data_IF_117391583094
#
_entry.id   IF_117391583094
#
_cell.length_a   1.000
_cell.length_b   1.000
_cell.length_c   1.000
_cell.angle_alpha   90.00
_cell.angle_beta   90.00
_cell.angle_gamma   90.00
#
_symmetry.space_group_name_H-M   'P 1'
#
loop_
_entity.id
_entity.type
_entity.pdbx_description
1 polymer ?
#
# COMPACT_ATOMS: atom_id res chain seq x y z
N UNK A 1 -54.46 6.91 -2.60
CA UNK A 1 -52.86 7.57 -2.66
C UNK A 1 -52.15 7.91 -1.69
N UNK A 2 -51.51 6.33 -1.32
CA UNK A 2 -50.32 6.80 -0.18
C UNK A 2 -49.13 6.20 -1.00
N UNK A 3 -48.10 7.10 -1.54
CA UNK A 3 -46.63 6.41 -1.29
C UNK A 3 -46.01 6.89 -0.17
N UNK A 4 -45.67 5.76 0.78
CA UNK A 4 -45.03 6.29 1.42
C UNK A 4 -43.33 6.35 1.24
N UNK A 5 -42.77 7.29 0.91
CA UNK A 5 -41.82 7.99 0.84
C UNK A 5 -40.33 7.40 1.98
N UNK A 6 -39.90 6.20 1.64
CA UNK A 6 -39.13 5.78 2.73
C UNK A 6 -37.68 5.42 2.61
N UNK A 7 -36.86 6.66 2.19
CA UNK A 7 -35.42 6.13 1.97
C UNK A 7 -34.84 4.50 1.68
N UNK A 8 -34.37 5.22 0.04
CA UNK A 8 -34.03 4.23 0.00
C UNK A 8 -32.28 4.97 -0.44
N UNK A 9 -31.91 5.53 0.69
CA UNK A 9 -30.60 5.96 0.68
C UNK A 9 -29.53 5.15 1.57
N UNK A 10 -30.50 4.09 2.80
CA UNK A 10 -30.04 3.39 3.97
C UNK A 10 -28.88 2.30 3.47
N UNK A 11 -28.88 1.78 1.78
CA UNK A 11 -28.79 0.60 1.62
C UNK A 11 -26.98 0.44 1.41
N UNK A 12 -26.22 1.45 1.23
CA UNK A 12 -24.67 1.38 1.03
C UNK A 12 -24.17 0.80 2.40
N UNK A 13 -24.08 -0.23 2.38
CA UNK A 13 -23.56 -1.05 4.03
C UNK A 13 -22.09 -0.42 3.87
N UNK A 14 -21.88 0.34 4.95
CA UNK A 14 -20.58 0.94 5.23
C UNK A 14 -19.99 -0.21 6.19
N UNK A 15 -19.37 -1.45 5.23
CA UNK A 15 -19.21 -1.96 6.68
C UNK A 15 -17.65 -1.36 7.30
N UNK A 16 -17.83 -1.58 8.49
CA UNK A 16 -16.61 -0.86 9.41
C UNK A 16 -15.25 -1.54 9.10
N UNK A 17 -14.02 -0.68 8.87
CA UNK A 17 -12.68 -0.72 8.31
C UNK A 17 -12.73 -1.67 10.13
N UNK A 18 -12.03 -3.22 9.87
CA UNK A 18 -11.29 -4.10 10.77
C UNK A 18 -9.67 -3.25 10.75
N UNK A 19 -9.49 -1.93 11.31
CA UNK A 19 -7.82 -1.68 11.47
C UNK A 19 -7.16 -2.40 12.02
N UNK A 20 -7.35 -3.54 12.54
CA UNK A 20 -6.00 -4.89 13.17
C UNK A 20 -6.22 -5.69 12.07
N UNK A 21 -6.88 -5.84 11.66
CA UNK A 21 -7.04 -6.94 10.23
C UNK A 21 -6.02 -6.44 9.13
N UNK A 22 -6.58 -5.11 9.04
CA UNK A 22 -5.62 -4.34 7.66
C UNK A 22 -4.81 -4.01 8.18
N UNK A 23 -3.92 -3.30 9.44
CA UNK A 23 -2.35 -3.38 9.50
C UNK A 23 -2.00 -4.65 9.51
N UNK A 24 -2.44 -5.68 9.64
CA UNK A 24 -1.52 -6.89 9.57
C UNK A 24 -1.65 -7.23 7.93
N UNK A 25 -2.32 -7.66 7.40
CA UNK A 25 -2.18 -7.58 5.80
C UNK A 25 -1.58 -6.79 5.51
N UNK A 26 -1.56 -5.14 5.49
CA UNK A 26 -0.71 -4.70 5.13
C UNK A 26 1.01 -4.96 5.35
N UNK A 27 0.86 -5.08 6.36
CA UNK A 27 2.21 -5.63 6.99
C UNK A 27 2.96 -6.64 6.61
N UNK A 28 2.37 -7.86 6.24
CA UNK A 28 2.32 -8.99 5.71
C UNK A 28 2.88 -9.00 3.85
N UNK A 29 2.35 -7.41 3.22
CA UNK A 29 2.32 -7.73 1.68
C UNK A 29 3.75 -6.97 1.85
N UNK A 30 3.93 -6.06 3.04
CA UNK A 30 5.70 -5.56 2.95
C UNK A 30 6.87 -6.24 3.41
N UNK A 31 6.35 -7.51 4.24
CA UNK A 31 7.24 -8.09 4.27
C UNK A 31 7.60 -9.36 4.05
N UNK A 32 6.43 -9.99 3.16
CA UNK A 32 6.18 -11.01 1.96
C UNK A 32 6.84 -10.42 0.83
N UNK A 33 5.69 -10.07 0.35
CA UNK A 33 5.12 -9.67 -1.37
C UNK A 33 6.14 -9.01 -1.88
N UNK A 34 6.21 -7.62 -1.12
CA UNK A 34 7.05 -6.48 -1.23
C UNK A 34 8.10 -6.94 -2.24
N UNK A 35 9.40 -7.73 -1.24
CA UNK A 35 10.22 -8.15 -1.69
C UNK A 35 10.63 -9.22 -2.33
N UNK A 36 9.38 -10.01 -3.13
CA UNK A 36 9.25 -10.92 -4.77
C UNK A 36 9.12 -10.26 -5.35
N UNK A 37 8.30 -9.03 -5.13
CA UNK A 37 8.25 -8.35 -6.61
C UNK A 37 9.52 -7.84 -6.83
N UNK A 38 9.84 -6.93 -5.90
CA UNK A 38 11.55 -6.18 -6.04
C UNK A 38 12.38 -7.34 -6.98
N UNK A 39 12.53 -8.94 -6.31
CA UNK A 39 13.23 -9.33 -6.83
C UNK A 39 12.63 -9.74 -8.50
N UNK A 40 11.42 -10.30 -8.80
CA UNK A 40 10.89 -10.22 -10.01
C UNK A 40 10.84 -9.08 -10.92
N UNK A 41 11.16 -8.23 -10.55
CA UNK A 41 11.52 -7.03 -11.27
C UNK A 41 13.20 -6.47 -11.30
N UNK A 42 13.76 -7.38 -11.02
CA UNK A 42 15.17 -7.06 -11.22
C UNK A 42 15.38 -5.51 -10.98
N UNK A 43 14.60 -5.57 -9.41
CA UNK A 43 14.93 -4.30 -8.87
C UNK A 43 15.59 -4.36 -7.61
N UNK A 44 16.99 -3.80 -6.90
CA UNK A 44 17.21 -3.33 -5.70
C UNK A 44 16.84 -1.97 -5.42
N UNK A 45 16.14 -2.24 -4.30
CA UNK A 45 15.68 -0.05 -4.17
C UNK A 45 16.77 0.57 -3.43
N UNK A 46 17.95 -0.13 -2.80
CA UNK A 46 18.96 0.88 -2.47
C UNK A 46 19.40 1.55 -3.07
N UNK A 47 19.30 1.28 -3.98
CA UNK A 47 19.95 2.52 -5.41
C UNK A 47 19.01 3.48 -5.89
N UNK A 48 17.72 3.83 -5.36
CA UNK A 48 16.81 4.33 -6.34
C UNK A 48 16.58 5.66 -5.98
N UNK A 49 16.82 6.82 -5.95
CA UNK A 49 16.47 7.69 -6.30
C UNK A 49 15.16 7.67 -6.96
N UNK A 50 14.13 7.42 -6.97
CA UNK A 50 13.04 7.37 -8.28
C UNK A 50 12.90 6.62 -9.36
N UNK A 51 12.61 5.44 -9.48
CA UNK A 51 12.42 4.94 -10.98
C UNK A 51 11.73 5.72 -11.66
N UNK A 52 12.60 6.71 -12.85
CA UNK A 52 12.00 6.99 -13.52
C UNK A 52 11.34 5.89 -14.58
N UNK A 53 10.19 4.91 -14.16
CA UNK A 53 9.56 4.13 -14.71
C UNK A 53 9.24 4.74 -16.76
N UNK A 54 10.17 4.57 -17.24
CA UNK A 54 9.59 5.49 -18.64
C UNK A 54 9.65 3.98 -19.51
N UNK A 55 7.94 3.60 -19.47
CA UNK A 55 7.19 2.52 -20.57
C UNK A 55 6.42 2.02 -19.87
N UNK A 56 5.63 2.55 -18.88
CA UNK A 56 4.60 1.75 -18.15
C UNK A 56 3.07 1.83 -19.19
N UNK A 57 2.60 0.68 -19.62
CA UNK A 57 1.36 0.82 -20.28
C UNK A 57 -0.15 1.61 -18.96
N UNK A 58 -0.42 2.86 -19.65
CA UNK A 58 -1.47 3.39 -18.46
C UNK A 58 -2.51 2.65 -18.97
N UNK A 59 -3.16 1.79 -17.64
CA UNK A 59 -4.90 1.22 -17.23
C UNK A 59 -4.84 0.65 -16.29
N UNK A 60 -5.60 0.32 -15.71
CA UNK A 60 -6.20 0.88 -14.80
C UNK A 60 -7.69 -0.16 -14.79
N UNK A 61 -7.79 -0.50 -13.27
CA UNK A 61 -8.70 -1.57 -12.63
C UNK A 61 -8.60 -2.86 -12.45
N UNK A 62 -7.82 -3.58 -11.40
CA UNK A 62 -7.69 -4.73 -11.65
C UNK A 62 -8.63 -5.53 -11.10
N UNK A 63 -9.68 -5.74 -11.73
CA UNK A 63 -11.04 -6.53 -11.36
C UNK A 63 -11.59 -7.75 -11.81
N UNK A 64 -10.85 -9.34 -11.57
CA UNK A 64 -11.17 -10.56 -11.89
C UNK A 64 -10.98 -11.20 -13.48
N UNK A 65 -9.71 -11.89 -13.60
CA UNK A 65 -9.68 -12.84 -14.39
C UNK A 65 -10.03 -12.96 -15.25
N UNK A 66 -9.55 -12.03 -16.60
CA UNK A 66 -9.46 -12.71 -17.64
C UNK A 66 -8.25 -11.86 -18.53
N UNK A 67 -7.36 -12.42 -19.05
CA UNK A 67 -6.30 -12.02 -20.62
C UNK A 67 -5.14 -10.71 -20.16
N UNK A 68 -4.27 -10.90 -19.17
CA UNK A 68 -3.30 -10.20 -20.24
C UNK A 68 -1.28 -11.14 -19.64
N UNK A 69 -1.68 -11.29 -20.55
CA UNK A 69 0.11 -12.29 -21.15
C UNK A 69 1.16 -10.99 -20.36
N UNK A 70 1.02 -10.41 -19.24
CA UNK A 70 2.33 -9.87 -19.04
C UNK A 70 3.51 -10.88 -18.50
N UNK A 71 4.52 -10.92 -18.90
CA UNK A 71 5.58 -11.72 -18.04
C UNK A 71 5.74 -11.49 -16.05
N UNK A 72 5.93 -12.24 -15.59
CA UNK A 72 5.84 -11.82 -14.17
C UNK A 72 6.76 -10.62 -13.63
N UNK A 73 7.51 -10.65 -14.64
CA UNK A 73 8.47 -9.49 -14.46
C UNK A 73 8.23 -8.06 -15.22
N UNK A 74 7.23 -7.55 -15.81
CA UNK A 74 6.44 -6.46 -16.35
C UNK A 74 5.06 -5.79 -15.05
N UNK A 75 4.45 -6.99 -14.39
CA UNK A 75 3.68 -7.42 -13.84
C UNK A 75 3.98 -6.87 -12.47
N UNK A 76 5.61 -7.31 -12.48
CA UNK A 76 6.07 -6.95 -10.99
C UNK A 76 6.32 -5.14 -10.75
N UNK A 77 6.76 -5.22 -12.06
CA UNK A 77 7.11 -3.37 -12.01
C UNK A 77 5.80 -2.42 -12.24
N UNK A 78 4.81 -3.15 -12.49
CA UNK A 78 3.35 -2.38 -12.40
C UNK A 78 2.88 -2.27 -10.90
N UNK A 79 2.87 -3.28 -10.13
CA UNK A 79 2.57 -3.41 -8.84
C UNK A 79 3.99 -2.37 -8.04
N UNK A 80 4.93 -2.63 -8.16
CA UNK A 80 6.06 -1.26 -7.82
C UNK A 80 6.05 -0.34 -8.24
N UNK A 81 5.07 0.25 -9.30
CA UNK A 81 5.01 1.46 -9.38
C UNK A 81 3.81 1.98 -8.34
N UNK A 82 2.99 1.42 -8.87
CA UNK A 82 1.49 1.75 -7.71
C UNK A 82 1.80 1.33 -6.19
N UNK A 83 2.52 1.14 -5.99
CA UNK A 83 2.96 1.12 -4.44
C UNK A 83 4.16 2.28 -4.14
N UNK A 84 4.48 2.81 -5.27
CA UNK A 84 4.91 3.98 -5.43
C UNK A 84 4.66 5.69 -5.36
N UNK A 85 3.18 5.53 -6.31
CA UNK A 85 2.07 6.08 -6.33
C UNK A 85 1.17 6.14 -5.01
N UNK A 86 0.85 5.52 -4.36
CA UNK A 86 0.22 5.28 -3.22
C UNK A 86 0.96 5.49 -2.11
N UNK A 87 2.62 5.36 -1.97
CA UNK A 87 3.56 6.13 -0.92
C UNK A 87 3.67 7.69 -1.60
N UNK A 88 3.44 7.91 -2.26
CA UNK A 88 3.15 9.76 -3.10
C UNK A 88 2.18 10.45 -2.20
N UNK A 89 0.95 9.82 -1.78
CA UNK A 89 -0.45 9.96 -1.20
C UNK A 89 -0.22 9.88 0.18
N UNK A 90 1.16 9.59 0.75
CA UNK A 90 1.56 9.94 1.84
C UNK A 90 1.69 10.98 2.53
N UNK A 91 1.35 11.83 3.47
CA UNK A 91 2.00 13.04 4.17
C UNK A 91 3.25 12.62 4.78
N UNK A 92 4.25 13.34 5.13
CA UNK A 92 5.37 13.50 6.22
C UNK A 92 4.31 13.29 8.06
N UNK A 93 4.78 12.50 8.54
CA UNK A 93 6.16 11.79 8.72
C UNK A 93 5.71 10.61 8.14
N UNK A 94 4.64 9.86 7.91
CA UNK A 94 4.55 8.64 7.36
C UNK A 94 4.94 7.78 6.48
N UNK A 95 5.30 8.57 5.12
CA UNK A 95 6.32 8.13 3.77
C UNK A 95 7.32 8.29 4.71
N UNK A 96 7.64 8.92 5.05
CA UNK A 96 9.49 8.69 5.53
C UNK A 96 9.59 7.72 6.40
N UNK A 97 9.25 7.48 7.34
CA UNK A 97 8.97 6.30 8.40
C UNK A 97 9.13 4.97 7.08
N UNK A 98 7.86 4.84 6.36
CA UNK A 98 7.69 3.78 5.50
C UNK A 98 8.70 3.07 4.70
N UNK A 99 9.58 4.41 4.20
CA UNK A 99 10.65 4.71 3.33
C UNK A 99 11.95 3.68 3.84
N UNK A 100 12.28 4.04 5.44
CA UNK A 100 13.77 3.98 6.15
C UNK A 100 13.20 2.43 6.57
N UNK A 101 11.74 1.92 6.58
CA UNK A 101 11.38 0.55 7.36
C UNK A 101 11.54 -0.49 6.10
N UNK A 102 10.63 -0.34 5.06
CA UNK A 102 10.76 -1.62 3.80
C UNK A 102 11.69 -0.80 2.59
N UNK A 103 11.92 0.03 2.14
CA UNK A 103 12.77 0.36 1.09
C UNK A 103 14.17 0.39 1.56
N UNK A 104 14.59 1.47 2.82
CA UNK A 104 16.26 0.57 3.06
C UNK A 104 16.13 0.11 4.23
N UNK A 105 15.17 -0.79 4.76
CA UNK A 105 15.47 -2.60 5.47
C UNK A 105 16.16 -2.00 6.47
N UNK A 106 15.95 -0.58 7.36
CA UNK A 106 16.42 -0.71 8.67
C UNK A 106 15.82 -0.66 10.01
N UNK A 107 16.46 -1.24 10.53
CA UNK A 107 16.31 -1.95 11.83
C UNK A 107 15.46 -0.60 12.65
N UNK A 108 14.61 -1.28 13.73
CA UNK A 108 14.09 0.09 14.21
C UNK A 108 15.22 0.78 15.57
N UNK A 109 16.17 0.32 16.22
CA UNK A 109 17.51 0.85 16.58
C UNK A 109 17.98 1.82 15.53
N UNK A 110 18.21 1.25 13.81
CA UNK A 110 18.49 2.22 13.26
C UNK A 110 17.50 3.25 13.04
N UNK A 111 16.46 3.07 13.01
CA UNK A 111 15.20 4.29 12.40
C UNK A 111 15.68 5.24 13.61
N UNK A 112 15.32 4.76 15.02
CA UNK A 112 15.51 6.27 16.22
C UNK A 112 17.02 6.71 16.51
N UNK A 113 17.72 6.21 15.75
CA UNK A 113 19.12 6.92 15.69
C UNK A 113 19.07 8.13 14.70
N UNK A 114 18.04 8.05 13.77
CA UNK A 114 18.27 8.97 12.57
C UNK A 114 17.08 9.81 12.51
N UNK A 115 15.95 9.49 13.50
CA UNK A 115 14.93 10.37 13.74
C UNK A 115 14.74 10.80 15.17
N UNK A 116 13.77 11.70 15.93
CA UNK A 116 13.25 12.31 16.91
C UNK A 116 12.36 11.25 17.78
N UNK A 117 12.43 10.18 17.48
CA UNK A 117 11.57 9.40 18.07
C UNK A 117 11.45 8.17 18.28
N UNK A 118 11.11 7.70 19.24
CA UNK A 118 11.28 6.06 19.83
C UNK A 118 10.84 5.21 18.75
N UNK A 119 11.38 4.27 19.23
CA UNK A 119 10.61 3.17 18.22
C UNK A 119 9.46 2.54 18.78
N UNK A 120 8.94 3.05 19.63
CA UNK A 120 7.32 2.95 19.92
C UNK A 120 6.64 3.78 19.29
N UNK A 121 7.01 5.07 18.91
CA UNK A 121 6.45 6.11 18.28
C UNK A 121 6.81 6.02 16.76
N UNK A 122 7.62 5.05 16.41
CA UNK A 122 7.72 5.06 14.79
C UNK A 122 6.82 3.93 14.61
N UNK A 123 6.97 3.16 15.44
CA UNK A 123 5.80 1.88 15.53
C UNK A 123 4.41 2.35 15.40
N UNK A 124 4.04 3.22 15.84
CA UNK A 124 2.27 4.07 15.58
C UNK A 124 2.37 4.84 14.91
N UNK A 125 3.58 5.21 14.04
CA UNK A 125 3.66 6.24 12.99
C UNK A 125 3.28 4.85 11.64
N UNK A 126 4.21 3.85 11.83
CA UNK A 126 4.21 3.01 10.57
C UNK A 126 2.58 2.14 10.86
N UNK A 127 1.75 2.32 11.56
CA UNK A 127 0.40 1.64 12.13
C UNK A 127 -0.32 2.48 11.36
N UNK A 128 -0.15 3.45 11.85
CA UNK A 128 -1.29 4.38 11.12
C UNK A 128 -1.21 4.33 9.33
N UNK A 129 0.20 4.72 9.03
CA UNK A 129 0.69 4.56 7.67
C UNK A 129 0.10 3.57 6.99
N UNK A 130 0.28 1.96 7.62
CA UNK A 130 -0.55 0.82 6.69
C UNK A 130 -2.14 1.13 6.53
N UNK A 131 -2.64 2.38 7.20
CA UNK A 131 -4.51 1.74 7.35
C UNK A 131 -4.35 3.23 5.84
N UNK A 132 -3.72 4.25 5.96
CA UNK A 132 -3.19 5.90 4.46
C UNK A 132 -3.18 4.83 3.48
N UNK A 133 -2.00 3.68 3.34
CA UNK A 133 -1.88 2.99 2.66
C UNK A 133 -2.81 2.14 1.57
N UNK A 134 -3.55 1.05 2.38
CA UNK A 134 -4.33 0.40 2.51
C UNK A 134 -5.65 1.13 1.27
N UNK A 135 -5.62 2.23 2.08
CA UNK A 135 -7.10 3.25 1.17
C UNK A 135 -6.15 3.76 -0.41
N UNK A 136 -5.06 4.31 -0.54
CA UNK A 136 -4.05 4.87 -1.69
C UNK A 136 -4.42 3.35 -2.43
N UNK A 137 -3.92 2.26 -1.60
CA UNK A 137 -3.82 1.29 -2.88
C UNK A 137 -4.68 0.47 -3.52
N UNK A 138 -6.01 0.64 -2.89
CA UNK A 138 -7.40 -0.23 -2.95
C UNK A 138 -7.41 -0.51 -4.94
N UNK A 139 -7.48 0.50 -5.42
CA UNK A 139 -7.47 0.18 -6.86
C UNK A 139 -6.91 -0.82 -7.71
N UNK A 140 -5.30 -1.33 -6.78
CA UNK A 140 -4.07 -2.26 -7.21
C UNK A 140 -4.74 -3.58 -6.90
N UNK A 141 -4.46 -3.75 -5.37
CA UNK A 141 -4.46 -4.60 -4.76
C UNK A 141 -5.74 -4.32 -3.22
N UNK A 142 -7.03 -4.97 -2.92
CA UNK A 142 -7.61 -4.81 -2.04
C UNK A 142 -7.18 -5.40 -0.62
N UNK A 143 -6.40 -4.52 0.30
CA UNK A 143 -5.49 -4.76 1.61
C UNK A 143 -6.53 -4.19 3.08
N UNK A 144 -7.27 -3.25 2.36
CA UNK A 144 -8.74 -3.25 3.73
C UNK A 144 -9.20 -4.68 3.97
N UNK A 145 -9.30 -5.13 5.14
CA UNK A 145 -10.31 -5.59 5.59
C UNK A 145 -11.80 -4.88 6.51
N UNK A 146 -12.82 -5.59 6.51
CA UNK A 146 -14.18 -4.74 6.63
C UNK A 146 -15.04 -6.07 7.49
N UNK A 147 -15.71 -5.86 8.25
CA UNK A 147 -16.11 -5.86 9.65
C UNK A 147 -17.61 -6.93 8.88
#
# INVERSE_FOLDING_TARGET
MRLQGGDAVGFLYTKELDEVATRAKVREFFEDDFPRLQQQAHIDYVSIKSPVISGMPGGGHYGNATDDKYSMHTQAKMYLAAINEAFEGLRQPYRHFMELRYYKQLTWEQISDRTPYSERQGQNIINEAFIMFAFAFADTLELRVFK
#
